data_IF_982593502643
#
_entry.id   IF_982593502643
#
_cell.length_a   1.000
_cell.length_b   1.000
_cell.length_c   1.000
_cell.angle_alpha   90.00
_cell.angle_beta   90.00
_cell.angle_gamma   90.00
#
_symmetry.space_group_name_H-M   'P 1'
#
loop_
_entity.id
_entity.type
_entity.pdbx_description
1 polymer ?
#
# COMPACT_ATOMS: atom_id res chain seq x y z
N UNK A 1 15.24 -8.82 -72.83
CA UNK A 1 14.02 -9.10 -73.39
C UNK A 1 14.07 -10.70 -72.24
N UNK A 2 12.81 -10.42 -71.02
CA UNK A 2 12.48 -11.19 -70.04
C UNK A 2 13.50 -11.48 -69.14
N UNK A 3 12.41 -11.54 -68.39
CA UNK A 3 12.41 -11.43 -66.35
C UNK A 3 12.41 -13.29 -66.39
N UNK A 4 12.98 -14.28 -65.71
CA UNK A 4 12.89 -15.68 -65.29
C UNK A 4 13.47 -15.72 -63.85
N UNK A 5 12.27 -15.86 -62.54
CA UNK A 5 12.70 -15.85 -61.27
C UNK A 5 12.47 -17.28 -61.11
N UNK A 6 13.61 -17.73 -60.01
CA UNK A 6 13.71 -18.91 -59.34
C UNK A 6 13.60 -19.06 -58.31
N UNK A 7 12.43 -19.40 -57.85
CA UNK A 7 12.04 -19.01 -55.97
C UNK A 7 13.03 -20.36 -55.64
N UNK A 8 13.99 -20.31 -54.87
CA UNK A 8 14.22 -21.83 -53.97
C UNK A 8 15.60 -21.84 -53.24
N UNK A 9 15.88 -21.10 -52.70
CA UNK A 9 16.55 -21.81 -51.37
C UNK A 9 16.69 -21.11 -50.06
N UNK A 10 15.40 -20.07 -49.52
CA UNK A 10 15.23 -19.78 -48.65
C UNK A 10 15.61 -20.14 -47.18
N UNK A 11 16.62 -20.82 -47.17
CA UNK A 11 16.96 -21.51 -45.86
C UNK A 11 18.05 -20.65 -45.47
N UNK A 12 18.13 -20.86 -44.09
CA UNK A 12 19.61 -20.29 -43.08
C UNK A 12 18.79 -18.27 -43.09
N UNK A 13 18.41 -18.00 -42.83
CA UNK A 13 18.50 -17.19 -41.31
C UNK A 13 16.92 -16.90 -40.90
N UNK A 14 16.17 -17.72 -40.15
CA UNK A 14 15.52 -17.56 -38.90
C UNK A 14 16.38 -17.04 -37.83
N UNK A 15 16.68 -16.00 -37.78
CA UNK A 15 17.17 -14.86 -36.94
C UNK A 15 16.09 -15.46 -35.59
N UNK A 16 16.60 -15.78 -34.64
CA UNK A 16 15.63 -15.61 -33.27
C UNK A 16 15.19 -14.77 -32.90
N UNK A 17 14.22 -13.45 -33.64
CA UNK A 17 13.62 -12.30 -32.74
C UNK A 17 12.37 -12.51 -32.82
N UNK A 18 11.76 -13.44 -31.79
CA UNK A 18 10.72 -13.14 -31.01
C UNK A 18 11.30 -12.01 -30.11
N UNK A 19 11.18 -10.52 -30.45
CA UNK A 19 11.56 -9.76 -29.92
C UNK A 19 10.35 -9.72 -29.10
N UNK A 20 10.56 -10.22 -27.90
CA UNK A 20 9.55 -9.71 -26.52
C UNK A 20 9.65 -8.07 -26.82
N UNK A 21 7.99 -7.87 -27.14
CA UNK A 21 7.90 -6.44 -27.18
C UNK A 21 6.78 -6.68 -25.92
N UNK A 22 8.38 -6.48 -25.20
CA UNK A 22 8.10 -5.80 -23.72
C UNK A 22 7.41 -4.44 -24.01
N UNK A 23 5.70 -4.23 -24.07
CA UNK A 23 4.84 -3.34 -24.12
C UNK A 23 5.77 -2.33 -23.33
N UNK A 24 5.72 -1.28 -24.19
CA UNK A 24 6.29 -0.01 -23.20
C UNK A 24 5.43 0.79 -22.91
N UNK A 25 4.41 0.33 -21.47
CA UNK A 25 3.79 0.36 -20.39
C UNK A 25 4.83 0.89 -19.50
N UNK A 26 5.41 1.76 -19.32
CA UNK A 26 6.02 1.63 -17.75
C UNK A 26 5.10 0.93 -16.78
N UNK A 27 6.01 0.55 -16.01
CA UNK A 27 5.11 -0.27 -14.84
C UNK A 27 4.38 0.37 -14.05
N UNK A 28 2.76 0.45 -14.23
CA UNK A 28 1.80 1.13 -13.83
C UNK A 28 2.17 1.11 -12.79
N UNK A 29 2.56 0.30 -11.36
CA UNK A 29 3.01 0.45 -9.97
C UNK A 29 4.13 1.87 -10.20
N UNK A 30 5.52 1.90 -11.12
CA UNK A 30 6.00 2.40 -10.76
C UNK A 30 5.52 3.94 -11.52
N UNK A 31 4.56 3.85 -11.90
CA UNK A 31 4.06 5.09 -12.80
C UNK A 31 3.00 6.20 -11.24
N UNK A 32 2.64 5.13 -10.44
CA UNK A 32 1.54 5.44 -9.45
C UNK A 32 2.34 6.11 -8.60
N UNK A 33 3.57 5.18 -7.67
CA UNK A 33 3.96 5.31 -6.70
C UNK A 33 4.89 7.08 -7.31
N UNK A 34 5.84 7.20 -8.06
CA UNK A 34 6.25 8.61 -8.31
C UNK A 34 5.34 9.43 -8.15
N UNK A 35 3.92 9.36 -7.74
CA UNK A 35 3.37 10.35 -7.72
C UNK A 35 2.29 10.58 -6.40
N UNK A 36 3.39 9.40 -5.65
CA UNK A 36 2.92 9.20 -3.92
C UNK A 36 3.83 9.58 -3.20
N UNK A 37 3.54 9.87 -1.87
CA UNK A 37 5.13 10.14 -0.98
C UNK A 37 5.84 8.26 -1.09
N UNK A 38 6.74 8.91 -0.54
CA UNK A 38 7.96 7.43 -0.04
C UNK A 38 7.95 6.61 -1.15
N UNK A 39 8.11 6.84 -2.11
CA UNK A 39 8.24 5.80 -3.42
C UNK A 39 8.55 4.63 -3.31
N UNK A 40 10.07 3.99 -2.65
CA UNK A 40 10.56 3.13 -2.44
C UNK A 40 9.50 1.83 -1.69
N UNK A 41 8.69 2.78 -0.47
CA UNK A 41 7.66 2.34 0.69
C UNK A 41 6.53 1.83 -0.51
N UNK A 42 6.07 2.43 -1.73
CA UNK A 42 5.00 2.04 -2.37
C UNK A 42 5.49 1.16 -3.09
N UNK A 43 6.65 1.49 -4.02
CA UNK A 43 6.65 0.39 -4.73
C UNK A 43 6.88 -1.42 -4.08
N UNK A 44 7.72 -1.57 -2.98
CA UNK A 44 8.11 -2.91 -2.79
C UNK A 44 6.05 -3.43 -2.06
N UNK A 45 5.77 -2.53 -1.63
CA UNK A 45 4.62 -2.83 -1.12
C UNK A 45 3.77 -2.97 -2.32
N UNK A 46 3.68 -2.65 -3.09
CA UNK A 46 2.88 -3.09 -4.33
C UNK A 46 3.19 -4.60 -5.42
N UNK A 47 4.98 -4.29 -5.34
CA UNK A 47 5.45 -5.32 -5.76
C UNK A 47 5.87 -6.68 -5.41
N UNK A 48 5.32 -6.76 -4.06
CA UNK A 48 5.51 -8.00 -2.69
C UNK A 48 4.09 -8.87 -3.07
N UNK A 49 3.19 -7.84 -3.94
CA UNK A 49 2.10 -8.86 -4.14
C UNK A 49 2.18 -9.27 -5.61
N UNK A 50 1.55 -10.71 -5.85
CA UNK A 50 1.91 -11.14 -7.36
C UNK A 50 0.59 -10.59 -8.56
N UNK A 51 -0.34 -10.26 -8.34
CA UNK A 51 -1.26 -9.67 -8.54
C UNK A 51 -0.92 -8.02 -9.23
N UNK A 52 -0.17 -7.38 -8.63
CA UNK A 52 0.34 -5.93 -9.01
C UNK A 52 0.72 -5.86 -10.21
N UNK A 53 1.38 -6.43 -10.83
CA UNK A 53 1.70 -5.96 -12.37
C UNK A 53 0.78 -6.10 -13.24
N UNK A 54 -0.95 -7.25 -12.91
CA UNK A 54 -1.76 -6.72 -13.52
C UNK A 54 -3.15 -5.88 -13.10
N UNK A 55 -3.18 -5.13 -11.73
CA UNK A 55 -4.55 -4.49 -11.81
C UNK A 55 -4.15 -3.07 -11.83
N UNK A 56 -5.48 -2.25 -12.15
CA UNK A 56 -5.29 -0.71 -12.68
C UNK A 56 -5.20 -0.25 -11.02
N UNK A 57 -5.81 1.04 -11.35
CA UNK A 57 -5.73 1.80 -10.38
C UNK A 57 -6.38 1.79 -9.13
N UNK A 58 -7.39 1.38 -9.11
CA UNK A 58 -8.64 0.64 -8.29
C UNK A 58 -7.79 -0.86 -7.31
N UNK A 59 -7.22 -1.25 -8.05
CA UNK A 59 -6.72 -2.63 -7.65
C UNK A 59 -5.50 -2.41 -7.09
N UNK A 60 -4.71 -1.28 -7.51
CA UNK A 60 -3.43 -0.83 -6.54
C UNK A 60 -3.65 -0.05 -5.53
N UNK A 61 -4.73 0.37 -5.33
CA UNK A 61 -5.05 1.19 -3.76
C UNK A 61 -6.03 -0.58 -3.04
N UNK A 62 -6.90 -1.03 -3.71
CA UNK A 62 -6.99 -1.99 -2.79
C UNK A 62 -6.11 -3.33 -1.98
N UNK A 63 -4.68 -3.12 -3.08
CA UNK A 63 -3.40 -3.73 -2.02
C UNK A 63 -3.03 -3.19 -1.44
N UNK A 64 -2.93 -1.85 -1.45
CA UNK A 64 -2.05 -0.70 0.35
C UNK A 64 -3.38 -0.84 0.74
N UNK A 65 -4.65 -0.42 0.62
CA UNK A 65 -5.26 -0.46 1.54
C UNK A 65 -5.23 -1.96 2.34
N UNK A 66 -5.37 -2.93 1.89
CA UNK A 66 -5.22 -4.35 2.49
C UNK A 66 -4.30 -4.30 3.24
N UNK A 67 -2.67 -4.10 2.75
CA UNK A 67 -1.66 -4.46 3.06
C UNK A 67 -1.54 -2.99 4.78
N UNK A 68 -2.01 -1.92 4.87
CA UNK A 68 -2.22 -1.26 5.74
C UNK A 68 -3.40 -1.91 6.39
N UNK A 69 -4.09 -2.75 6.51
CA UNK A 69 -5.25 -3.40 6.95
C UNK A 69 -4.46 -4.65 8.09
N UNK A 70 -3.20 -4.98 7.47
CA UNK A 70 -2.50 -6.47 8.05
C UNK A 70 -1.56 -5.67 9.23
N UNK A 71 -0.64 -4.27 8.50
CA UNK A 71 0.15 -3.88 9.80
C UNK A 71 -0.43 -3.32 10.85
N UNK A 72 -1.84 -2.55 10.50
CA UNK A 72 -2.89 -1.86 11.52
C UNK A 72 -2.76 -3.36 12.59
N UNK A 73 -3.08 -4.61 12.20
CA UNK A 73 -3.34 -5.55 12.91
C UNK A 73 -2.52 -6.20 13.58
N UNK A 74 -1.21 -6.18 13.25
CA UNK A 74 0.07 -6.89 13.78
C UNK A 74 -0.08 -5.44 14.71
N UNK A 75 0.11 -4.63 14.63
CA UNK A 75 0.29 -3.41 15.54
C UNK A 75 -0.69 -2.70 16.42
N UNK A 76 -1.68 -3.68 16.61
CA UNK A 76 -2.82 -3.56 17.50
C UNK A 76 -2.43 -4.71 18.26
N UNK A 77 -2.00 -6.03 18.22
CA UNK A 77 -1.58 -7.32 18.77
C UNK A 77 -0.34 -6.97 19.51
N UNK A 78 0.17 -5.95 18.76
CA UNK A 78 1.87 -5.81 19.52
C UNK A 78 1.31 -5.38 20.74
N UNK A 79 0.68 -3.76 20.99
CA UNK A 79 0.01 -3.17 22.03
C UNK A 79 -1.03 -3.87 22.94
N UNK A 80 -1.47 -4.92 22.56
CA UNK A 80 -1.96 -5.84 23.60
C UNK A 80 -1.40 -6.83 24.42
N UNK A 81 0.01 -6.76 23.53
CA UNK A 81 0.73 -8.06 24.07
C UNK A 81 1.28 -6.73 25.17
N UNK A 82 2.19 -5.89 24.88
CA UNK A 82 2.45 -4.52 26.07
C UNK A 82 2.19 -4.28 27.02
N UNK A 83 0.51 -4.40 27.22
CA UNK A 83 -0.38 -3.84 28.03
C UNK A 83 -0.06 -5.05 29.14
N UNK A 84 -0.09 -6.33 28.57
CA UNK A 84 0.19 -7.35 29.27
C UNK A 84 1.63 -7.67 30.46
N UNK A 85 2.10 -7.02 29.81
CA UNK A 85 3.95 -7.61 29.64
C UNK A 85 4.09 -6.25 31.02
N UNK A 86 3.41 -4.72 30.66
CA UNK A 86 4.01 -3.96 31.66
C UNK A 86 3.58 -4.03 33.35
N UNK A 87 3.97 -3.22 33.99
CA UNK A 87 3.51 -3.18 35.43
C UNK A 87 3.79 -1.47 35.65
N UNK A 88 4.51 -0.55 34.66
CA UNK A 88 4.40 0.80 34.48
C UNK A 88 2.99 1.12 34.06
N UNK A 89 2.11 1.83 35.02
CA UNK A 89 0.84 2.32 34.70
C UNK A 89 0.52 3.32 33.71
N UNK A 90 1.78 4.24 33.77
CA UNK A 90 1.75 5.12 32.30
C UNK A 90 1.95 4.91 31.13
N UNK A 91 2.91 3.81 31.03
CA UNK A 91 2.58 2.79 29.99
C UNK A 91 1.67 2.55 29.55
N UNK A 92 0.70 1.92 30.67
CA UNK A 92 0.17 0.87 30.16
C UNK A 92 -1.15 1.89 30.19
N UNK A 93 -1.71 3.01 30.36
CA UNK A 93 -2.35 3.87 29.90
C UNK A 93 -2.10 4.80 28.24
N UNK A 94 -1.13 4.65 28.34
CA UNK A 94 -0.49 4.95 26.59
C UNK A 94 -0.39 4.21 25.98
N UNK A 95 -0.43 2.68 26.33
CA UNK A 95 -0.94 1.85 25.13
C UNK A 95 -2.20 1.47 25.12
N UNK A 96 -3.03 1.53 26.35
CA UNK A 96 -4.57 1.46 26.01
C UNK A 96 -5.06 2.36 25.02
N UNK A 97 -4.58 3.72 25.19
CA UNK A 97 -5.38 4.96 24.80
C UNK A 97 -4.74 4.65 23.29
N UNK A 98 -4.13 3.38 22.28
CA UNK A 98 -3.55 3.53 21.21
C UNK A 98 -3.94 2.06 20.88
N UNK A 99 -4.48 1.31 21.50
CA UNK A 99 -5.37 0.19 21.21
C UNK A 99 -6.78 1.28 20.99
N UNK A 100 -7.35 1.66 21.56
CA UNK A 100 -8.83 2.82 21.65
C UNK A 100 -8.26 3.08 19.92
N UNK A 101 -7.71 4.09 19.75
CA UNK A 101 -7.31 4.28 18.23
C UNK A 101 -6.86 3.71 17.16
N UNK A 102 -5.89 2.25 17.25
CA UNK A 102 -5.96 1.12 16.29
C UNK A 102 -7.22 -0.24 16.25
N UNK A 103 -8.33 -0.19 17.09
CA UNK A 103 -9.49 -1.05 17.25
C UNK A 103 -10.46 -0.59 16.18
N UNK A 104 -10.50 0.65 15.82
CA UNK A 104 -11.66 1.54 14.61
C UNK A 104 -10.70 1.07 13.19
N UNK A 105 -9.73 1.50 13.24
CA UNK A 105 -8.78 1.40 12.18
C UNK A 105 -9.18 0.20 11.36
N UNK A 106 -8.74 -0.84 12.46
CA UNK A 106 -8.95 -2.36 12.32
C UNK A 106 -10.05 -2.99 12.15
N UNK A 107 -10.81 -2.97 12.74
CA UNK A 107 -12.32 -4.09 12.80
C UNK A 107 -13.39 -2.78 11.89
N UNK A 108 -13.24 -1.54 11.41
CA UNK A 108 -14.18 -0.62 10.42
C UNK A 108 -13.41 -0.07 9.70
N UNK A 109 -12.33 0.79 9.67
CA UNK A 109 -12.09 1.96 8.69
C UNK A 109 -11.56 1.19 7.82
N UNK A 110 -10.78 0.72 7.83
CA UNK A 110 -9.65 0.37 6.51
C UNK A 110 -10.96 -0.86 5.79
N UNK A 111 -11.94 -2.02 6.71
CA UNK A 111 -12.46 -2.77 5.86
C UNK A 111 -13.16 -2.21 5.17
N UNK A 112 -13.57 -0.98 5.43
CA UNK A 112 -14.47 0.04 4.65
C UNK A 112 -14.00 1.09 3.99
N UNK A 113 -12.80 1.37 3.85
CA UNK A 113 -12.26 1.79 2.83
C UNK A 113 -12.17 0.35 1.78
N UNK A 114 -11.97 -0.55 1.82
CA UNK A 114 -11.24 -1.77 0.42
C UNK A 114 -13.03 -1.72 0.18
N UNK A 115 -14.41 -2.21 0.78
CA UNK A 115 -15.39 -2.01 0.56
C UNK A 115 -15.77 -1.12 -0.79
N UNK A 116 -15.37 0.49 0.22
CA UNK A 116 -15.62 1.41 -0.79
C UNK A 116 -15.01 1.34 -2.40
N UNK A 117 -13.80 1.17 -1.81
CA UNK A 117 -13.12 0.94 -3.05
C UNK A 117 -13.02 -0.04 -4.35
N UNK A 118 -14.21 -1.01 -4.05
CA UNK A 118 -14.69 -2.82 -4.41
C UNK A 118 -16.04 -1.60 -5.07
N UNK A 119 -16.30 -0.57 -4.38
CA UNK A 119 -17.70 -0.50 -4.84
C UNK A 119 -17.83 1.16 -5.75
N UNK A 120 -16.38 1.67 -5.73
CA UNK A 120 -16.01 2.74 -6.47
C UNK A 120 -16.68 4.19 -6.11
N UNK A 121 -16.76 3.95 -4.89
CA UNK A 121 -17.03 5.23 -3.62
C UNK A 121 -15.87 5.47 -3.35
N UNK A 122 -15.24 6.81 -4.16
CA UNK A 122 -13.61 6.80 -3.81
C UNK A 122 -13.70 7.89 -2.94
N UNK A 123 -14.92 8.88 -2.70
CA UNK A 123 -14.74 10.03 -1.75
C UNK A 123 -15.37 9.36 -0.72
N UNK A 124 -15.58 8.16 -0.15
CA UNK A 124 -15.61 7.42 1.38
C UNK A 124 -14.65 6.61 1.30
N UNK A 125 -13.79 6.16 0.24
CA UNK A 125 -12.89 5.64 0.44
C UNK A 125 -11.73 6.45 0.90
N UNK A 126 -11.19 7.87 0.59
CA UNK A 126 -10.48 8.56 0.79
C UNK A 126 -11.22 9.36 2.74
N UNK A 127 -11.62 9.20 2.98
CA UNK A 127 -12.79 9.58 3.93
C UNK A 127 -11.78 9.07 5.57
N UNK A 128 -11.94 7.46 5.00
CA UNK A 128 -11.96 6.42 5.88
C UNK A 128 -10.64 6.55 6.06
N UNK A 129 -9.37 6.19 4.96
CA UNK A 129 -7.88 6.83 4.36
C UNK A 129 -7.38 8.23 5.96
N UNK A 130 -8.57 9.13 5.35
CA UNK A 130 -7.60 10.32 6.18
C UNK A 130 -8.02 9.91 7.66
N UNK A 131 -9.46 9.25 8.24
CA UNK A 131 -9.65 8.45 9.19
C UNK A 131 -8.47 8.31 9.88
N UNK A 132 -8.20 6.99 9.47
CA UNK A 132 -6.83 6.23 9.58
C UNK A 132 -5.12 6.84 10.06
N UNK A 133 -5.38 7.88 8.68
CA UNK A 133 -4.13 8.93 9.49
C UNK A 133 -4.06 9.98 10.54
N UNK A 134 -5.32 10.19 10.84
CA UNK A 134 -5.43 10.58 11.98
C UNK A 134 -5.41 9.92 13.16
N UNK A 135 -6.06 8.17 13.44
CA UNK A 135 -5.72 7.84 14.52
C UNK A 135 -4.78 7.53 14.81
N UNK A 136 -3.62 7.14 13.78
CA UNK A 136 -2.20 6.96 13.86
C UNK A 136 -1.36 7.97 14.42
N UNK A 137 -1.85 8.98 13.77
CA UNK A 137 -0.85 10.53 14.61
C UNK A 137 -1.42 10.65 15.26
N UNK A 138 -2.47 10.54 16.34
CA UNK A 138 -3.03 10.75 18.02
C UNK A 138 -2.50 9.58 18.31
N UNK A 139 -2.21 8.16 18.22
CA UNK A 139 -1.54 7.03 19.09
C UNK A 139 0.26 7.69 19.33
N UNK A 140 0.92 8.24 17.82
CA UNK A 140 1.45 8.30 18.03
C UNK A 140 2.20 9.61 19.18
N UNK A 141 1.27 10.73 18.59
CA UNK A 141 1.36 12.00 19.48
C UNK A 141 1.32 11.62 21.31
N UNK A 142 0.30 10.74 21.90
CA UNK A 142 0.56 10.20 22.78
C UNK A 142 1.64 9.84 23.62
N UNK A 143 2.64 9.69 22.80
CA UNK A 143 4.17 9.12 23.21
C UNK A 143 4.99 10.10 23.45
N UNK A 144 5.15 11.22 22.67
CA UNK A 144 5.72 13.04 22.51
C UNK A 144 6.06 13.65 23.82
N UNK A 145 7.66 13.62 23.59
CA UNK A 145 8.26 13.78 24.90
C UNK A 145 8.46 12.96 26.05
N UNK A 146 7.93 11.79 25.56
CA UNK A 146 9.17 10.13 25.58
C UNK A 146 10.41 10.17 25.10
N UNK A 147 10.87 9.43 25.68
CA UNK A 147 12.85 9.49 24.99
C UNK A 147 12.52 7.64 24.45
N UNK A 148 11.48 7.09 24.92
CA UNK A 148 11.66 5.35 23.96
C UNK A 148 9.89 5.75 24.29
N UNK A 149 9.10 5.16 22.91
CA UNK A 149 8.16 4.79 22.29
C UNK A 149 8.44 3.81 22.07
N UNK A 150 7.21 2.65 22.84
CA UNK A 150 7.87 1.38 21.88
C UNK A 150 7.03 1.22 20.65
N UNK A 151 6.17 1.96 20.24
CA UNK A 151 5.61 2.36 19.23
C UNK A 151 5.75 3.12 18.07
N UNK A 152 7.30 3.97 18.58
CA UNK A 152 7.52 4.96 17.43
C UNK A 152 8.06 4.55 16.03
N UNK A 153 8.74 3.24 15.82
CA UNK A 153 8.89 3.11 14.47
C UNK A 153 7.35 2.16 13.53
N UNK A 154 6.48 1.44 14.41
CA UNK A 154 5.63 0.79 13.95
C UNK A 154 4.13 2.00 13.55
N UNK A 155 3.96 3.31 14.53
CA UNK A 155 3.75 4.15 13.88
C UNK A 155 4.20 4.96 12.84
N UNK A 156 5.19 5.52 12.93
CA UNK A 156 5.78 5.85 12.02
C UNK A 156 6.02 5.12 10.27
N UNK A 157 6.06 4.10 10.51
CA UNK A 157 5.54 3.23 9.20
C UNK A 157 4.29 3.29 8.48
N UNK A 158 3.73 3.02 9.68
CA UNK A 158 1.88 3.08 9.60
C UNK A 158 1.76 4.36 8.88
N UNK A 159 2.09 5.42 9.16
CA UNK A 159 1.66 6.77 9.18
C UNK A 159 2.01 6.46 7.25
N UNK A 160 3.32 6.53 6.89
CA UNK A 160 3.89 6.25 5.94
C UNK A 160 3.15 5.84 5.08
N UNK A 161 2.67 4.45 5.71
CA UNK A 161 1.99 3.58 4.20
C UNK A 161 0.51 4.05 4.18
N UNK A 162 -0.37 4.80 5.22
CA UNK A 162 -1.79 5.35 5.35
C UNK A 162 -1.13 7.20 4.34
N UNK A 163 -0.31 7.84 4.45
CA UNK A 163 0.09 8.81 3.53
C UNK A 163 -0.04 7.68 1.78
N UNK A 164 1.03 7.26 1.59
CA UNK A 164 0.99 6.39 0.56
C UNK A 164 -0.39 5.79 0.09
N UNK A 165 -1.38 5.81 0.86
CA UNK A 165 -2.76 4.97 0.14
C UNK A 165 -3.55 6.61 -0.07
N UNK A 166 -3.62 7.57 0.94
CA UNK A 166 -3.86 8.73 0.40
C UNK A 166 -3.90 8.95 -0.71
N UNK A 167 -2.27 9.08 -1.17
CA UNK A 167 -2.11 9.87 -2.33
C UNK A 167 -2.61 8.79 -3.31
N UNK A 168 -2.63 7.51 -3.60
CA UNK A 168 -3.40 6.54 -4.47
C UNK A 168 -4.58 6.86 -4.54
N UNK A 169 -5.48 7.20 -3.64
CA UNK A 169 -6.55 7.24 -3.84
C UNK A 169 -6.99 8.73 -4.31
N UNK A 170 -6.16 9.62 -4.01
CA UNK A 170 -6.43 10.83 -4.32
C UNK A 170 -6.49 10.71 -6.32
N UNK A 171 -5.44 10.01 -6.80
CA UNK A 171 -5.13 10.07 -8.55
C UNK A 171 -6.07 9.51 -8.80
N UNK A 172 -7.55 8.32 -8.51
CA UNK A 172 -8.62 8.05 -9.00
C UNK A 172 -9.83 9.37 -8.90
N UNK A 173 -10.02 9.83 -10.19
CA UNK A 173 -10.85 10.82 -10.74
C UNK A 173 -12.07 10.39 -10.51
N UNK A 174 -13.12 10.62 -9.64
CA UNK A 174 -14.23 10.80 -9.68
C UNK A 174 -14.97 10.97 -11.04
#
# INVERSE_FOLDING_TARGET
MRISTCVSCFALNIILLASMTKAENGDLVDQICKKTPFYDLCNSTLHSNPLSPKTDLKGVALIMVNNILANATETLSYIERLIKQTSDRGLEQALAFCAESYIPIVKYTLPQAADAIRQGRFGFASYCISDAVKEVSTCDKRFSGSTQSPLGDRNGFMQKLVDVASAIIKLIKD
#
